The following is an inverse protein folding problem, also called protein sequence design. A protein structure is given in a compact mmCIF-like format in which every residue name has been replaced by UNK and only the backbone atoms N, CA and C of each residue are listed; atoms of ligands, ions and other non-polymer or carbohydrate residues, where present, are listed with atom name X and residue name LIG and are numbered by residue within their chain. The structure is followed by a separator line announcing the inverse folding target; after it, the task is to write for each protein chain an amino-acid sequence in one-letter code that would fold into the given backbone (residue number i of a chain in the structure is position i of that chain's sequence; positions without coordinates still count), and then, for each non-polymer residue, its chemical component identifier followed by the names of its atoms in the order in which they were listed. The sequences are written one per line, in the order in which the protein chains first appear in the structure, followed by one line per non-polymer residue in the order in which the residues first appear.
data_IF_217776939849
#
_entry.id   IF_217776939849
#
_cell.length_a   1.000
_cell.length_b   1.000
_cell.length_c   1.000
_cell.angle_alpha   90.00
_cell.angle_beta   90.00
_cell.angle_gamma   90.00
#
_symmetry.space_group_name_H-M   'P 1'
#
loop_
_entity.id
_entity.type
_entity.pdbx_description
1 polymer ?
#
# COMPACT_ATOMS: atom_id res chain seq x y z
N UNK A 1 -10.99 -25.92 -17.21
CA UNK A 1 -10.86 -24.16 -17.13
C UNK A 1 -9.59 -23.68 -16.95
N UNK A 2 -8.51 -23.36 -17.91
CA UNK A 2 -7.06 -22.92 -17.17
C UNK A 2 -7.88 -21.26 -18.79
N UNK A 3 -7.90 -20.31 -17.50
CA UNK A 3 -7.82 -18.65 -18.07
C UNK A 3 -5.97 -18.72 -17.97
N UNK A 4 -5.27 -18.04 -18.30
CA UNK A 4 -3.67 -17.30 -18.46
C UNK A 4 -4.39 -16.40 -17.44
N UNK A 5 -3.38 -17.12 -16.04
CA UNK A 5 -3.27 -16.06 -14.89
C UNK A 5 -1.94 -15.37 -15.63
N UNK A 6 -1.97 -13.95 -16.04
CA UNK A 6 -0.79 -12.73 -16.26
C UNK A 6 -0.48 -12.73 -15.19
N UNK A 7 0.79 -12.63 -15.00
CA UNK A 7 1.32 -12.76 -13.37
C UNK A 7 1.20 -11.01 -13.59
N UNK A 8 0.65 -10.63 -12.53
CA UNK A 8 0.39 -9.05 -11.86
C UNK A 8 1.32 -8.68 -11.41
N UNK A 9 2.12 -7.43 -12.22
CA UNK A 9 3.00 -6.54 -12.07
C UNK A 9 2.69 -5.69 -10.36
N UNK A 10 3.57 -6.22 -9.64
CA UNK A 10 3.87 -5.69 -7.78
C UNK A 10 3.73 -4.58 -7.87
N UNK A 11 4.42 -3.92 -8.83
CA UNK A 11 4.80 -2.14 -8.65
C UNK A 11 3.38 -1.53 -9.22
N UNK A 12 2.21 -2.02 -9.54
CA UNK A 12 1.38 -1.26 -9.87
C UNK A 12 -0.01 -2.24 -9.74
N UNK A 13 0.01 -3.06 -8.79
CA UNK A 13 -1.41 -4.12 -8.24
C UNK A 13 -0.55 -4.16 -6.33
N UNK A 14 -1.10 -3.97 -5.57
CA UNK A 14 -1.17 -4.07 -3.93
C UNK A 14 -1.38 -5.38 -4.31
N UNK A 15 -0.07 -6.25 -4.06
CA UNK A 15 0.52 -7.71 -3.99
C UNK A 15 1.70 -7.47 -3.84
N UNK A 16 1.97 -8.12 -2.17
CA UNK A 16 3.48 -8.49 -1.56
C UNK A 16 3.07 -10.21 -1.43
N UNK A 17 4.50 -10.71 -1.26
CA UNK A 17 4.82 -12.36 -1.43
C UNK A 17 3.89 -12.65 -0.32
N UNK A 18 3.47 -12.02 0.76
CA UNK A 18 2.61 -12.57 1.94
C UNK A 18 1.25 -12.08 1.86
N UNK A 19 1.05 -10.71 1.26
CA UNK A 19 0.00 -10.02 1.62
C UNK A 19 -0.77 -9.58 0.03
N UNK A 20 -2.27 -9.67 0.23
CA UNK A 20 -2.63 -8.54 -1.13
C UNK A 20 -3.70 -8.29 -0.79
N UNK A 21 -3.89 -7.05 -1.51
CA UNK A 21 -5.73 -6.37 -1.50
C UNK A 21 -6.47 -7.44 -1.82
N UNK A 22 -7.48 -7.40 -1.09
CA UNK A 22 -9.00 -8.32 -1.14
C UNK A 22 -9.76 -8.18 -2.47
N UNK A 23 -9.58 -7.02 -2.67
CA UNK A 23 -10.28 -7.03 -4.16
C UNK A 23 -9.22 -7.55 -5.47
N UNK A 24 -8.00 -8.19 -5.28
CA UNK A 24 -7.20 -8.92 -6.46
C UNK A 24 -7.85 -10.53 -5.57
N UNK A 25 -8.41 -11.02 -5.04
CA UNK A 25 -8.54 -12.29 -4.43
C UNK A 25 -9.25 -13.46 -5.44
N UNK A 26 -9.72 -12.62 -6.87
CA UNK A 26 -10.04 -13.26 -7.46
C UNK A 26 -8.99 -13.32 -8.76
N UNK A 27 -7.85 -12.73 -8.73
CA UNK A 27 -6.94 -12.41 -9.83
C UNK A 27 -5.05 -13.15 -8.93
N UNK A 28 -5.28 -13.27 -8.05
CA UNK A 28 -4.01 -13.76 -7.33
C UNK A 28 -3.83 -14.69 -6.30
N UNK A 29 -3.48 -15.62 -5.64
CA UNK A 29 -3.27 -16.30 -4.34
C UNK A 29 -2.03 -15.75 -3.67
N UNK A 30 -2.33 -15.09 -2.55
CA UNK A 30 -1.86 -14.46 -1.41
C UNK A 30 -2.40 -15.17 -0.19
N UNK A 31 -1.15 -15.85 0.40
CA UNK A 31 -1.26 -16.47 2.31
C UNK A 31 -2.21 -15.53 2.99
N UNK A 32 -2.39 -14.40 2.83
CA UNK A 32 -3.40 -12.80 3.71
C UNK A 32 -4.32 -11.96 2.47
N UNK A 33 -4.97 -11.73 2.67
CA UNK A 33 -6.03 -10.42 1.95
C UNK A 33 -6.63 -9.52 2.95
N UNK A 34 -6.40 -8.28 2.70
CA UNK A 34 -6.29 -7.36 3.64
C UNK A 34 -7.21 -6.48 2.57
N UNK A 35 -8.48 -5.94 3.48
CA UNK A 35 -9.58 -4.53 2.68
C UNK A 35 -9.07 -3.68 3.23
N UNK A 36 -8.67 -2.37 2.19
CA UNK A 36 -7.67 -1.03 1.96
C UNK A 36 -8.77 -0.11 3.43
N UNK A 37 -7.76 0.37 4.55
CA UNK A 37 -7.89 1.09 5.34
C UNK A 37 -7.86 2.46 4.64
N UNK A 38 -8.61 3.98 4.35
CA UNK A 38 -8.33 5.09 3.63
C UNK A 38 -7.67 5.81 5.31
N UNK A 39 -6.78 5.81 4.51
CA UNK A 39 -6.32 7.30 5.88
C UNK A 39 -5.59 8.51 5.11
N UNK A 40 -5.32 9.44 5.68
CA UNK A 40 -5.07 10.89 4.72
C UNK A 40 -3.85 10.55 5.59
N UNK A 41 -2.92 11.62 5.24
CA UNK A 41 -1.80 12.21 4.98
C UNK A 41 -1.80 12.97 6.01
N UNK A 42 -0.98 13.36 6.76
CA UNK A 42 -0.75 14.87 8.17
C UNK A 42 0.25 15.26 7.59
N UNK A 43 1.42 14.87 7.55
CA UNK A 43 2.64 15.52 7.34
C UNK A 43 3.43 14.43 5.75
N UNK A 44 4.14 16.01 5.17
CA UNK A 44 4.47 15.46 3.84
C UNK A 44 5.65 14.23 3.46
N UNK A 45 5.48 13.43 3.00
CA UNK A 45 6.36 11.98 3.45
C UNK A 45 6.33 11.38 1.49
N UNK A 46 7.35 10.64 1.95
CA UNK A 46 7.62 9.81 0.20
C UNK A 46 6.81 8.50 0.70
N UNK A 47 6.37 8.25 -0.44
CA UNK A 47 6.38 6.64 -0.70
C UNK A 47 7.15 5.80 -1.52
N UNK A 48 7.60 4.88 -0.44
CA UNK A 48 9.14 4.09 -0.88
C UNK A 48 8.66 2.67 -1.27
N UNK A 49 9.58 2.49 -2.11
CA UNK A 49 9.27 0.78 -3.19
C UNK A 49 9.38 -0.11 -2.11
N UNK A 50 10.28 -0.27 -0.52
CA UNK A 50 10.74 -0.89 0.29
C UNK A 50 10.50 -0.52 1.16
N UNK A 51 10.33 -1.42 2.53
CA UNK A 51 10.11 -0.41 3.79
C UNK A 51 11.67 -0.27 4.09
N UNK A 52 12.87 -0.31 4.01
CA UNK A 52 14.18 0.59 4.23
C UNK A 52 14.59 2.19 4.06
N UNK A 53 14.58 2.94 4.63
CA UNK A 53 15.03 4.37 4.55
C UNK A 53 15.71 4.28 3.42
N UNK A 54 16.83 4.11 2.80
CA UNK A 54 17.33 3.73 1.52
C UNK A 54 16.79 3.65 0.34
N UNK A 55 15.62 2.67 0.24
CA UNK A 55 14.78 2.15 -0.41
C UNK A 55 14.08 3.08 -2.07
N UNK A 56 13.89 3.30 -3.00
CA UNK A 56 13.70 3.94 -4.11
C UNK A 56 12.27 5.03 -3.66
N UNK A 57 12.49 6.63 -3.65
CA UNK A 57 11.52 7.19 -3.70
C UNK A 57 10.55 6.91 -5.28
N UNK A 58 8.97 6.51 -4.45
CA UNK A 58 8.51 6.37 -5.94
C UNK A 58 7.21 8.05 -6.62
N UNK A 59 7.40 8.38 -5.39
CA UNK A 59 6.31 9.80 -5.26
C UNK A 59 6.45 9.96 -3.56
N UNK A 60 6.41 11.75 -4.04
CA UNK A 60 6.06 12.57 -2.44
C UNK A 60 4.52 12.74 -2.43
N UNK A 61 3.53 12.40 -1.11
CA UNK A 61 2.49 12.82 -1.10
C UNK A 61 2.55 13.72 -0.48
N UNK A 62 1.71 14.45 -0.59
CA UNK A 62 1.23 15.64 0.41
C UNK A 62 0.07 15.47 1.21
N UNK A 63 0.01 16.73 2.32
CA UNK A 63 -0.79 16.78 3.38
C UNK A 63 -2.28 16.53 2.80
N UNK A 64 -3.09 15.25 3.28
CA UNK A 64 -4.54 15.57 2.84
C UNK A 64 -4.95 14.90 1.57
N UNK A 65 -3.69 14.06 0.87
CA UNK A 65 -3.69 12.87 0.28
C UNK A 65 -4.18 12.02 1.08
N UNK A 66 -5.07 10.88 0.39
CA UNK A 66 -5.57 9.31 0.86
C UNK A 66 -4.76 8.59 0.18
N UNK A 67 -4.00 7.92 1.66
CA UNK A 67 -3.20 6.54 1.28
C UNK A 67 -4.22 5.00 1.98
N UNK A 68 -4.38 4.24 1.02
CA UNK A 68 -5.00 2.79 1.17
C UNK A 68 -4.43 1.92 1.79
N UNK A 69 -3.95 2.20 3.15
CA UNK A 69 -2.95 1.51 4.11
C UNK A 69 -3.73 -0.51 3.80
N UNK A 70 -2.65 -1.32 3.84
CA UNK A 70 -3.02 -2.59 3.99
C UNK A 70 -2.40 -3.30 4.68
N UNK A 71 -1.22 -2.89 5.46
CA UNK A 71 -0.45 -3.35 6.57
C UNK A 71 0.37 -2.23 7.39
N UNK A 72 0.28 -2.61 8.97
CA UNK A 72 1.40 -1.90 9.58
C UNK A 72 2.01 -2.84 10.44
N UNK A 73 3.64 -2.47 9.96
CA UNK A 73 4.58 -3.18 10.89
C UNK A 73 6.13 -1.86 11.00
N UNK A 74 6.28 -2.35 11.98
CA UNK A 74 7.67 -1.43 12.14
C UNK A 74 7.93 -0.42 12.19
N UNK A 75 6.52 0.50 12.45
CA UNK A 75 6.35 1.99 12.26
C UNK A 75 6.07 2.64 11.15
N UNK A 76 5.65 1.54 10.10
CA UNK A 76 5.41 2.07 8.80
C UNK A 76 3.90 1.16 8.13
N UNK A 77 3.39 1.94 7.04
CA UNK A 77 2.11 1.13 6.29
C UNK A 77 2.48 1.21 5.12
N UNK A 78 2.39 -0.01 4.86
CA UNK A 78 2.20 -0.63 3.58
C UNK A 78 0.93 -0.52 2.93
N UNK A 79 0.44 -0.10 1.51
CA UNK A 79 -0.80 0.53 0.79
C UNK A 79 -0.64 0.69 0.09
N UNK A 80 -1.39 1.73 -0.93
CA UNK A 80 -1.22 2.68 -2.03
C UNK A 80 -1.68 3.83 -2.15
N UNK A 81 -0.80 5.01 -2.73
CA UNK A 81 -1.21 6.08 -3.10
C UNK A 81 -1.28 5.97 -4.77
N UNK A 82 -2.03 6.79 -5.40
CA UNK A 82 -2.71 7.41 -6.26
C UNK A 82 -2.58 5.95 -7.46
N UNK A 83 -3.17 4.72 -6.91
CA UNK A 83 -2.90 3.75 -7.47
C UNK A 83 -1.56 3.01 -7.94
N UNK A 84 -0.15 3.31 -7.03
CA UNK A 84 0.71 2.92 -6.58
C UNK A 84 0.96 2.47 -5.38
N UNK A 85 1.24 0.56 -5.38
CA UNK A 85 1.68 0.42 -4.19
C UNK A 85 3.05 0.89 -3.28
N UNK A 86 3.63 1.00 -2.15
CA UNK A 86 4.70 1.15 -1.47
C UNK A 86 4.88 1.51 0.04
N UNK A 87 5.35 1.89 0.17
CA UNK A 87 6.08 1.97 1.95
C UNK A 87 5.94 3.54 2.26
N UNK A 88 4.87 3.72 3.70
CA UNK A 88 5.21 5.17 4.64
C UNK A 88 5.53 5.59 5.50
N UNK A 89 6.00 6.31 6.50
CA UNK A 89 6.12 5.94 7.89
C UNK A 89 4.44 6.27 8.33
N UNK A 90 4.12 5.69 9.36
CA UNK A 90 2.97 5.26 10.33
C UNK A 90 2.45 6.45 10.52
N UNK A 91 3.31 6.75 11.38
CA UNK A 91 2.72 8.59 12.34
C UNK A 91 3.03 9.49 11.08
N UNK A 92 3.09 9.32 9.78
CA UNK A 92 2.34 10.39 8.56
C UNK A 92 1.12 10.42 8.53
N UNK A 93 0.83 8.95 9.10
CA UNK A 93 -0.57 9.11 8.65
C UNK A 93 -2.06 9.37 9.95
N UNK A 94 -2.86 9.73 9.26
CA UNK A 94 -4.26 9.59 10.61
C UNK A 94 -5.51 9.11 9.86
N UNK A 95 -6.25 8.02 10.44
CA UNK A 95 -7.32 7.78 9.94
C UNK A 95 -8.27 8.75 10.09
N UNK A 96 -9.03 8.85 9.10
CA UNK A 96 -10.49 9.94 9.32
C UNK A 96 -11.23 10.15 10.37
N UNK A 97 -11.17 9.24 11.45
CA UNK A 97 -11.47 9.89 12.74
C UNK A 97 -10.26 10.53 13.99
N UNK A 98 -10.91 11.53 13.32
CA UNK A 98 -10.34 12.52 14.58
C UNK A 98 -10.89 14.19 14.43
N UNK A 99 -12.00 14.00 14.79
CA UNK A 99 -13.17 14.89 14.71
C UNK A 99 -13.51 14.77 16.13
#
# INVERSE_FOLDING_TARGET
MSGPSRPLDPSRHPVRRDLADVRLAEYVFAPHYAAPLPMVVIAPTPLRAGPEEEAAILATLAVGEIFEALDFAHGKAWGVAGGRPGYVPRDALATKEAR
#
